data_IF_159229361839
#
_entry.id   IF_159229361839
#
_cell.length_a   1.000
_cell.length_b   1.000
_cell.length_c   1.000
_cell.angle_alpha   90.00
_cell.angle_beta   90.00
_cell.angle_gamma   90.00
#
_symmetry.space_group_name_H-M   'P 1'
#
loop_
_entity.id
_entity.type
_entity.pdbx_description
1 polymer ?
#
# COMPACT_ATOMS: atom_id res chain seq x y z
N UNK A 1 48.89 -28.99 -27.63
CA UNK A 1 49.05 -28.02 -26.90
C UNK A 1 49.23 -26.81 -27.76
N UNK A 2 48.39 -25.79 -27.75
CA UNK A 2 48.10 -23.79 -27.87
C UNK A 2 46.87 -24.02 -27.63
N UNK A 3 46.59 -23.09 -27.13
CA UNK A 3 45.61 -22.56 -27.04
C UNK A 3 45.73 -21.09 -26.58
N UNK A 4 44.93 -19.82 -27.89
CA UNK A 4 44.88 -18.62 -27.76
C UNK A 4 43.92 -18.46 -28.86
N UNK A 5 42.91 -17.70 -28.06
CA UNK A 5 42.29 -16.31 -27.21
C UNK A 5 42.19 -15.58 -28.72
N UNK A 6 41.31 -14.92 -28.34
CA UNK A 6 40.71 -13.40 -28.92
C UNK A 6 39.19 -13.46 -29.38
N UNK A 7 38.29 -12.68 -28.82
CA UNK A 7 38.28 -11.59 -27.68
C UNK A 7 36.83 -11.32 -27.73
N UNK A 8 36.40 -11.01 -26.25
CA UNK A 8 35.03 -10.62 -25.84
C UNK A 8 34.81 -8.96 -26.21
N UNK A 9 34.44 -8.24 -26.69
CA UNK A 9 34.15 -7.13 -26.85
C UNK A 9 32.93 -6.55 -26.14
N UNK A 10 32.91 -6.44 -24.73
CA UNK A 10 31.75 -5.52 -24.15
C UNK A 10 32.43 -5.03 -22.89
N UNK A 11 32.30 -3.46 -23.82
CA UNK A 11 32.67 -2.38 -23.23
C UNK A 11 31.08 -1.10 -23.92
N UNK A 12 30.01 -1.06 -23.10
CA UNK A 12 28.96 -0.81 -23.04
C UNK A 12 29.44 0.29 -21.92
N UNK A 13 30.10 1.38 -22.08
CA UNK A 13 30.16 2.24 -21.11
C UNK A 13 28.65 3.34 -20.80
N UNK A 14 28.83 2.49 -19.86
CA UNK A 14 27.73 3.18 -18.73
C UNK A 14 27.47 4.59 -18.02
N UNK A 15 27.61 5.58 -19.13
CA UNK A 15 27.31 7.23 -18.75
C UNK A 15 26.44 7.57 -18.50
N UNK A 16 25.84 7.29 -17.40
CA UNK A 16 24.53 7.20 -16.63
C UNK A 16 24.58 8.11 -15.12
N UNK A 17 25.55 9.24 -15.39
CA UNK A 17 26.07 10.35 -14.55
C UNK A 17 25.03 11.47 -14.12
N UNK A 18 24.14 11.38 -13.48
CA UNK A 18 23.67 12.70 -12.59
C UNK A 18 22.09 12.91 -13.11
N UNK A 19 21.21 11.93 -13.78
CA UNK A 19 19.67 12.57 -13.82
C UNK A 19 18.61 11.65 -13.44
N UNK A 20 18.99 10.97 -12.48
CA UNK A 20 18.14 9.46 -11.82
C UNK A 20 17.93 9.77 -10.59
N UNK A 21 17.45 11.08 -9.86
CA UNK A 21 17.14 11.62 -8.36
C UNK A 21 15.98 12.22 -8.33
N UNK A 22 15.70 12.49 -9.63
CA UNK A 22 14.37 13.48 -9.45
C UNK A 22 12.82 12.98 -9.11
N UNK A 23 12.87 11.90 -10.06
CA UNK A 23 11.65 10.87 -10.17
C UNK A 23 11.36 9.93 -8.57
N UNK A 24 12.38 10.47 -7.71
CA UNK A 24 11.67 9.81 -6.42
C UNK A 24 10.46 10.52 -5.89
N UNK A 25 10.53 11.70 -5.78
CA UNK A 25 9.65 12.82 -5.02
C UNK A 25 8.06 12.82 -5.71
N UNK A 26 7.70 12.42 -6.52
CA UNK A 26 6.60 12.25 -7.11
C UNK A 26 5.20 11.55 -6.33
N UNK A 27 6.46 9.77 -6.52
CA UNK A 27 5.62 8.64 -5.97
C UNK A 27 4.51 8.94 -4.31
N UNK A 28 5.59 9.45 -3.65
CA UNK A 28 5.29 9.78 -2.37
C UNK A 28 3.68 10.16 -1.88
N UNK A 29 3.76 11.49 -3.09
CA UNK A 29 2.21 12.06 -2.96
C UNK A 29 1.10 11.42 -3.24
N UNK A 30 1.43 10.78 -4.52
CA UNK A 30 0.05 10.18 -5.07
C UNK A 30 -0.49 8.71 -3.84
N UNK A 31 0.53 8.62 -3.32
CA UNK A 31 0.35 7.18 -2.07
C UNK A 31 -0.27 8.10 -0.50
N UNK A 32 -0.22 9.23 -0.33
CA UNK A 32 -0.76 9.88 0.50
C UNK A 32 -2.49 9.72 0.06
N UNK A 33 -1.87 10.30 -1.02
CA UNK A 33 -3.68 10.79 -1.59
C UNK A 33 -4.56 9.78 -1.67
N UNK A 34 -4.24 8.62 -2.44
CA UNK A 34 -4.97 7.24 -2.26
C UNK A 34 -5.19 6.63 -0.73
N UNK A 35 -4.40 7.09 0.38
CA UNK A 35 -4.18 6.46 1.47
C UNK A 35 -5.38 7.56 2.40
N UNK A 36 -5.88 8.66 1.88
CA UNK A 36 -6.74 9.87 2.46
C UNK A 36 -8.10 9.45 1.97
N UNK A 37 -8.03 9.16 0.50
CA UNK A 37 -9.24 8.33 -0.20
C UNK A 37 -9.85 7.44 0.36
N UNK A 38 -8.93 6.36 0.50
CA UNK A 38 -9.31 5.30 1.26
C UNK A 38 -9.76 5.46 2.82
N UNK A 39 -9.64 6.08 3.79
CA UNK A 39 -9.65 6.02 4.67
C UNK A 39 -11.43 7.11 4.82
N UNK A 40 -11.18 8.38 3.79
CA UNK A 40 -12.54 8.61 3.75
C UNK A 40 -14.32 7.76 3.08
N UNK A 41 -13.84 6.55 2.58
CA UNK A 41 -14.26 5.46 1.94
C UNK A 41 -14.94 4.63 3.09
N UNK A 42 -13.81 4.45 3.83
CA UNK A 42 -14.13 3.49 5.11
C UNK A 42 -14.51 4.34 6.31
N UNK A 43 -14.94 5.81 6.41
CA UNK A 43 -15.44 6.50 7.02
C UNK A 43 -17.32 6.34 6.86
N UNK A 44 -17.68 6.27 5.77
CA UNK A 44 -18.98 6.00 5.43
C UNK A 44 -18.98 4.59 5.77
N UNK A 45 -18.56 3.46 5.40
CA UNK A 45 -18.92 2.37 5.86
C UNK A 45 -18.88 1.89 7.56
N UNK A 46 -17.75 2.72 8.22
CA UNK A 46 -18.01 2.76 9.50
C UNK A 46 -18.84 3.29 10.27
N UNK A 47 -19.79 4.79 9.74
CA UNK A 47 -20.78 5.30 9.97
C UNK A 47 -22.51 4.35 9.98
N UNK A 48 -22.23 3.53 8.78
CA UNK A 48 -23.46 2.70 8.53
C UNK A 48 -23.68 1.52 8.81
N UNK A 49 -22.37 0.89 9.91
CA UNK A 49 -22.04 -0.91 10.65
C UNK A 49 -21.79 0.39 12.27
N UNK A 50 -21.70 1.55 12.51
CA UNK A 50 -22.14 2.02 13.91
C UNK A 50 -20.87 1.78 14.98
N UNK A 51 -19.68 2.09 13.66
CA UNK A 51 -18.62 1.83 14.38
C UNK A 51 -17.48 3.04 14.60
N UNK A 52 -17.17 3.49 16.09
CA UNK A 52 -17.03 5.14 15.71
C UNK A 52 -15.44 5.19 14.89
N UNK A 53 -15.68 6.31 14.12
CA UNK A 53 -14.64 7.11 12.55
C UNK A 53 -13.58 7.41 13.61
N UNK A 54 -13.48 7.76 14.60
CA UNK A 54 -12.32 8.36 15.56
C UNK A 54 -11.34 7.02 15.79
N UNK A 55 -11.67 6.05 15.54
CA UNK A 55 -10.72 4.80 15.89
C UNK A 55 -10.03 5.05 14.61
N UNK A 56 -10.16 5.03 13.47
CA UNK A 56 -9.79 5.24 12.18
C UNK A 56 -8.12 5.75 12.02
N UNK A 57 -8.22 7.01 12.96
CA UNK A 57 -6.86 7.36 13.10
C UNK A 57 -6.00 6.60 13.80
N UNK A 58 -6.05 5.67 14.87
CA UNK A 58 -4.89 5.08 15.40
C UNK A 58 -4.80 3.73 14.34
N UNK A 59 -5.70 3.39 13.38
CA UNK A 59 -5.14 2.57 12.54
C UNK A 59 -3.65 2.60 11.38
N UNK A 60 -3.40 1.20 11.48
CA UNK A 60 -2.39 1.26 10.43
C UNK A 60 -2.77 0.61 9.02
N UNK A 61 -1.84 1.57 8.24
CA UNK A 61 -1.96 1.36 6.80
C UNK A 61 -2.29 -0.47 6.52
N UNK A 62 -1.70 -1.24 7.08
CA UNK A 62 -2.39 -2.68 7.31
C UNK A 62 -3.79 -3.43 7.09
N UNK A 63 -4.05 -2.43 8.58
CA UNK A 63 -5.30 -2.79 9.36
C UNK A 63 -6.50 -2.16 8.61
N UNK A 64 -6.06 -0.96 7.93
CA UNK A 64 -7.17 -0.13 6.71
C UNK A 64 -7.43 -1.63 5.51
N UNK A 65 -6.22 -1.68 5.18
CA UNK A 65 -5.84 -2.87 4.16
C UNK A 65 -7.19 -4.26 4.20
N UNK A 66 -6.88 -5.04 5.54
CA UNK A 66 -7.73 -5.91 5.96
C UNK A 66 -9.01 -5.51 6.23
N UNK A 67 -9.55 -4.52 6.97
CA UNK A 67 -10.45 -3.69 7.23
C UNK A 67 -11.22 -3.76 5.74
N UNK A 68 -10.74 -3.31 4.60
CA UNK A 68 -11.21 -2.79 3.32
C UNK A 68 -11.97 -4.47 2.80
N UNK A 69 -10.61 -5.29 3.14
CA UNK A 69 -10.93 -6.62 2.51
C UNK A 69 -11.91 -7.08 2.60
N UNK A 70 -12.68 -6.67 4.23
CA UNK A 70 -13.77 -7.72 5.02
C UNK A 70 -14.97 -6.78 4.53
N UNK A 71 -14.87 -5.35 4.16
CA UNK A 71 -16.14 -4.81 3.61
C UNK A 71 -16.48 -5.20 2.51
N UNK A 72 -15.28 -5.83 1.38
CA UNK A 72 -15.44 -6.03 0.56
C UNK A 72 -15.89 -7.76 -0.14
N UNK A 73 -16.19 -8.16 1.35
CA UNK A 73 -16.80 -9.74 1.50
C UNK A 73 -17.86 -9.37 1.34
N UNK A 74 -18.92 -11.03 0.64
CA UNK A 74 -20.10 -10.81 0.77
C UNK A 74 -20.45 -11.22 2.09
N UNK A 75 -20.11 -11.24 3.38
CA UNK A 75 -20.21 -11.54 4.62
C UNK A 75 -21.62 -10.39 4.87
N UNK A 76 -22.28 -11.04 6.11
CA UNK A 76 -23.59 -10.64 6.82
C UNK A 76 -22.80 -8.94 7.90
N UNK A 77 -23.77 -8.00 7.45
CA UNK A 77 -23.58 -6.81 8.45
C UNK A 77 -22.60 -7.14 9.49
N UNK A 78 -23.40 -7.77 9.99
CA UNK A 78 -23.30 -8.35 11.35
C UNK A 78 -21.86 -8.83 11.64
N UNK A 79 -20.95 -9.78 11.08
CA UNK A 79 -19.93 -10.29 11.21
C UNK A 79 -18.81 -9.87 10.14
N UNK A 80 -19.36 -8.91 9.29
CA UNK A 80 -18.33 -7.85 9.21
C UNK A 80 -18.05 -6.66 10.10
N UNK A 81 -19.05 -5.98 10.56
CA UNK A 81 -18.62 -5.32 11.77
C UNK A 81 -17.86 -5.87 13.26
N UNK A 82 -18.30 -7.26 13.61
CA UNK A 82 -17.21 -8.02 14.58
C UNK A 82 -16.37 -8.21 14.05
N UNK A 83 -15.58 -8.77 12.90
CA UNK A 83 -14.30 -8.78 12.20
C UNK A 83 -13.61 -7.10 12.23
N UNK A 84 -14.30 -6.22 12.56
CA UNK A 84 -13.36 -4.81 11.52
C UNK A 84 -13.23 -4.60 13.39
N UNK A 85 -14.12 -4.90 14.41
CA UNK A 85 -13.69 -4.39 15.64
C UNK A 85 -12.87 -5.32 16.43
N UNK A 86 -12.67 -6.98 15.92
CA UNK A 86 -11.65 -7.45 16.14
C UNK A 86 -10.55 -6.38 16.40
N UNK A 87 -10.87 -6.43 14.87
CA UNK A 87 -9.02 -5.57 14.04
C UNK A 87 -8.58 -4.37 14.84
N UNK A 88 -9.27 -3.63 15.51
CA UNK A 88 -9.63 -2.45 16.07
C UNK A 88 -9.23 -2.47 17.17
N UNK A 89 -9.69 -4.00 18.15
CA UNK A 89 -9.66 -4.17 19.59
C UNK A 89 -7.93 -5.03 19.35
N UNK A 90 -7.18 -5.03 18.58
CA UNK A 90 -5.97 -5.69 18.00
C UNK A 90 -4.87 -4.54 18.04
N UNK A 91 -5.05 -3.20 17.72
CA UNK A 91 -4.13 -2.30 17.52
C UNK A 91 -3.98 -1.60 19.04
#
# INVERSE_FOLDING_TARGET
MIRTVTALATAATLSFSGMAFAEAHMSASSMNEGYNMLQTALMSDFDRLGIPTDTMDDLTLGQIAAIKSILESDDDENQTKVQIEAIIANN
#
